data_IF_645754588792
#
_entry.id   IF_645754588792
#
_cell.length_a   1.000
_cell.length_b   1.000
_cell.length_c   1.000
_cell.angle_alpha   90.00
_cell.angle_beta   90.00
_cell.angle_gamma   90.00
#
_symmetry.space_group_name_H-M   'P 1'
#
loop_
_entity.id
_entity.type
_entity.pdbx_description
1 polymer ?
#
# COMPACT_ATOMS: atom_id res chain seq x y z
N UNK A 1 11.26 -14.53 -7.81
CA UNK A 1 9.84 -14.40 -8.03
C UNK A 1 9.82 -13.61 -9.47
N UNK A 2 9.72 -12.72 -10.03
CA UNK A 2 9.74 -12.05 -10.94
C UNK A 2 10.38 -12.64 -12.52
N UNK A 3 11.75 -13.12 -12.25
CA UNK A 3 12.15 -13.77 -13.28
C UNK A 3 11.78 -15.48 -13.02
N UNK A 4 10.97 -15.92 -12.30
CA UNK A 4 10.88 -17.44 -12.39
C UNK A 4 9.43 -17.73 -12.95
N UNK A 5 9.82 -18.76 -13.56
CA UNK A 5 8.63 -19.96 -14.41
C UNK A 5 8.09 -21.19 -13.76
N UNK A 6 8.62 -21.27 -12.88
CA UNK A 6 8.61 -22.66 -11.76
C UNK A 6 8.47 -22.42 -10.05
N UNK A 7 6.85 -22.64 -9.66
CA UNK A 7 6.13 -22.73 -8.63
C UNK A 7 7.34 -22.74 -7.13
N UNK A 8 8.00 -23.69 -7.39
CA UNK A 8 9.29 -23.87 -6.18
C UNK A 8 10.04 -22.56 -6.45
N UNK A 9 10.54 -21.99 -7.08
CA UNK A 9 11.46 -20.80 -7.17
C UNK A 9 10.21 -19.23 -6.91
N UNK A 10 9.35 -19.54 -7.34
CA UNK A 10 8.35 -18.05 -6.96
C UNK A 10 8.43 -18.32 -5.50
N UNK A 11 7.87 -19.21 -4.93
CA UNK A 11 7.90 -19.86 -3.61
C UNK A 11 8.80 -19.34 -2.23
N UNK A 12 10.42 -19.62 -2.39
CA UNK A 12 11.39 -19.58 -2.19
C UNK A 12 12.10 -18.08 -2.31
N UNK A 13 11.65 -17.69 -3.14
CA UNK A 13 12.27 -15.95 -3.40
C UNK A 13 10.92 -15.56 -2.61
N UNK A 14 9.77 -15.41 -2.80
CA UNK A 14 8.86 -14.86 -1.51
C UNK A 14 8.75 -14.88 0.02
N UNK A 15 9.51 -16.07 0.38
CA UNK A 15 9.76 -16.94 1.59
C UNK A 15 11.38 -16.10 2.31
N UNK A 16 12.23 -15.86 1.02
CA UNK A 16 13.54 -15.08 1.52
C UNK A 16 13.25 -13.34 1.67
N UNK A 17 12.37 -13.41 0.98
CA UNK A 17 11.76 -11.88 1.22
C UNK A 17 10.98 -11.80 2.21
N UNK A 18 10.09 -12.49 2.79
CA UNK A 18 9.76 -12.48 4.34
C UNK A 18 10.61 -12.31 5.15
N UNK A 19 11.20 -13.31 5.04
CA UNK A 19 12.40 -13.18 6.33
C UNK A 19 13.33 -12.49 6.14
N UNK A 20 13.92 -11.86 5.23
CA UNK A 20 14.73 -10.38 5.33
C UNK A 20 14.02 -9.30 6.10
N UNK A 21 13.16 -9.22 6.25
CA UNK A 21 12.57 -8.08 6.41
C UNK A 21 11.91 -8.03 8.20
N UNK A 22 12.03 -8.82 8.47
CA UNK A 22 11.51 -9.21 10.17
C UNK A 22 12.43 -8.80 11.04
N UNK A 23 14.24 -8.77 10.94
CA UNK A 23 15.19 -7.48 11.74
C UNK A 23 14.63 -6.36 11.71
N UNK A 24 14.72 -5.90 10.32
CA UNK A 24 14.45 -4.60 10.22
C UNK A 24 12.95 -3.92 10.72
N UNK A 25 12.18 -4.86 11.14
CA UNK A 25 11.09 -4.33 12.11
C UNK A 25 11.40 -4.61 13.54
N UNK A 26 12.07 -5.81 13.89
CA UNK A 26 12.35 -5.87 15.35
C UNK A 26 13.47 -4.53 15.45
N UNK A 27 14.13 -3.93 14.94
CA UNK A 27 15.25 -3.36 15.32
C UNK A 27 15.38 -3.02 16.53
N UNK A 28 13.58 -1.74 16.85
CA UNK A 28 13.90 -1.09 18.12
C UNK A 28 13.51 -1.77 19.36
N UNK A 29 13.45 -2.93 19.12
CA UNK A 29 13.17 -4.10 20.28
C UNK A 29 12.14 -3.35 21.64
N UNK A 30 11.76 -2.80 21.14
CA UNK A 30 10.24 -2.22 21.76
C UNK A 30 9.12 -3.34 21.36
N UNK A 31 8.36 -3.43 22.67
CA UNK A 31 7.46 -4.54 22.64
C UNK A 31 6.18 -4.30 21.60
N UNK A 32 5.82 -3.31 21.46
CA UNK A 32 5.19 -3.11 19.93
C UNK A 32 6.06 -3.84 18.74
N UNK A 33 7.43 -3.70 18.51
CA UNK A 33 7.68 -3.70 17.22
C UNK A 33 8.39 -5.19 16.96
N UNK A 34 8.27 -6.33 18.41
CA UNK A 34 8.33 -7.67 18.66
C UNK A 34 6.89 -8.04 18.10
N UNK A 35 5.55 -7.43 18.73
CA UNK A 35 4.93 -7.81 18.59
C UNK A 35 3.98 -7.72 16.86
N UNK A 36 4.42 -6.74 15.95
CA UNK A 36 4.23 -6.44 14.62
C UNK A 36 5.08 -7.21 14.35
N UNK A 37 6.53 -7.74 14.96
CA UNK A 37 7.30 -8.88 13.53
C UNK A 37 6.24 -10.27 13.85
N UNK A 38 6.06 -10.64 15.13
CA UNK A 38 5.42 -11.94 15.13
C UNK A 38 3.81 -11.80 14.22
N UNK A 39 3.13 -10.68 14.21
CA UNK A 39 2.05 -10.72 13.31
C UNK A 39 2.60 -10.82 11.78
N UNK A 40 3.13 -10.13 11.37
CA UNK A 40 3.98 -10.02 10.28
C UNK A 40 4.23 -11.75 9.47
N UNK A 41 5.60 -12.14 10.62
CA UNK A 41 5.85 -13.27 10.30
C UNK A 41 4.29 -15.12 10.50
N UNK A 42 3.73 -14.61 11.20
CA UNK A 42 2.70 -15.43 11.15
C UNK A 42 1.41 -15.49 10.00
N UNK A 43 1.23 -14.34 10.04
CA UNK A 43 0.45 -13.53 8.33
C UNK A 43 0.88 -14.07 7.32
N UNK A 44 2.34 -13.99 7.40
CA UNK A 44 3.05 -14.29 5.37
C UNK A 44 3.45 -16.21 5.68
N UNK A 45 3.81 -16.20 6.67
CA UNK A 45 4.33 -18.18 6.89
C UNK A 45 2.71 -18.81 6.69
N UNK A 46 1.56 -18.09 7.17
CA UNK A 46 0.01 -19.17 6.77
C UNK A 46 -0.31 -18.45 4.83
N UNK A 47 0.43 -17.53 4.34
CA UNK A 47 0.15 -17.00 3.40
C UNK A 47 0.70 -17.87 1.95
N UNK A 48 2.44 -18.21 3.11
CA UNK A 48 3.43 -18.89 2.19
C UNK A 48 2.96 -20.95 1.74
N UNK A 49 2.20 -21.12 3.12
CA UNK A 49 2.15 -22.74 2.67
C UNK A 49 0.43 -23.05 2.32
N UNK A 50 -0.29 -21.72 2.29
CA UNK A 50 -1.24 -21.90 1.10
C UNK A 50 -1.07 -21.70 -0.11
N UNK A 51 0.34 -20.75 -0.35
CA UNK A 51 0.46 -20.47 -1.97
C UNK A 51 1.19 -21.72 -2.42
N UNK A 52 2.46 -22.93 -1.25
CA UNK A 52 2.46 -24.24 -1.61
C UNK A 52 1.50 -25.05 -1.79
N UNK A 53 0.60 -24.86 -0.60
CA UNK A 53 -0.48 -26.47 -1.05
C UNK A 53 -1.46 -25.99 -2.50
N UNK A 54 -1.15 -24.73 -2.74
CA UNK A 54 -2.34 -24.15 -3.92
C UNK A 54 -1.45 -24.95 -5.26
N UNK A 55 -0.13 -24.48 -5.46
CA UNK A 55 0.88 -25.01 -6.58
C UNK A 55 0.74 -26.29 -6.57
N UNK A 56 0.73 -26.72 -5.57
CA UNK A 56 0.85 -28.53 -5.07
C UNK A 56 -0.44 -29.29 -5.99
N UNK A 57 -1.08 -28.81 -5.16
CA UNK A 57 -2.84 -29.19 -5.71
C UNK A 57 -2.69 -28.99 -7.10
N UNK A 58 -2.38 -28.32 -8.20
CA UNK A 58 -2.16 -28.11 -9.19
C UNK A 58 -1.21 -28.83 -9.96
N UNK A 59 -0.26 -29.21 -9.61
CA UNK A 59 0.93 -30.19 -9.78
C UNK A 59 0.11 -31.81 -9.41
N UNK A 60 -0.49 -31.93 -8.81
CA UNK A 60 -0.90 -33.30 -8.77
C UNK A 60 -1.96 -33.87 -9.51
N UNK A 61 -2.82 -32.46 -10.19
CA UNK A 61 -4.12 -32.88 -10.49
C UNK A 61 -3.69 -32.89 -12.31
N UNK A 62 -2.55 -31.44 -12.53
CA UNK A 62 -2.36 -31.56 -14.04
C UNK A 62 -0.61 -31.86 -14.19
N UNK A 63 0.12 -32.03 -13.27
CA UNK A 63 1.46 -32.55 -13.85
C UNK A 63 2.52 -31.21 -14.00
N UNK A 64 1.70 -29.87 -13.84
CA UNK A 64 2.44 -28.84 -14.74
C UNK A 64 3.00 -28.14 -13.46
N UNK A 65 4.20 -27.66 -13.22
CA UNK A 65 5.05 -26.57 -12.16
C UNK A 65 4.88 -25.76 -13.00
N UNK A 66 5.07 -24.94 -14.30
CA UNK A 66 4.93 -23.15 -14.56
C UNK A 66 3.41 -22.74 -13.95
N UNK A 67 4.06 -21.28 -13.44
CA UNK A 67 3.13 -20.80 -12.78
C UNK A 67 2.17 -20.08 -13.74
N UNK A 68 2.04 -20.02 -15.33
CA UNK A 68 1.10 -19.67 -15.95
C UNK A 68 0.21 -20.41 -16.50
N UNK A 69 0.75 -21.57 -16.06
CA UNK A 69 -0.26 -23.04 -16.36
C UNK A 69 -1.31 -23.11 -15.16
N UNK A 70 -1.92 -22.66 -14.43
CA UNK A 70 -3.03 -22.47 -13.71
C UNK A 70 -4.16 -22.94 -14.26
N UNK A 71 -4.65 -24.56 -14.37
CA UNK A 71 -6.11 -24.89 -14.94
C UNK A 71 -7.41 -25.26 -13.74
N UNK A 72 -6.77 -25.43 -12.51
CA UNK A 72 -7.63 -26.33 -11.67
C UNK A 72 -8.52 -25.31 -10.62
N UNK A 73 -9.34 -25.02 -11.06
CA UNK A 73 -10.25 -24.03 -10.51
C UNK A 73 -10.29 -23.69 -8.30
N UNK A 74 -9.85 -25.16 -8.19
CA UNK A 74 -9.94 -24.80 -6.66
C UNK A 74 -8.73 -24.31 -5.86
N UNK A 75 -7.34 -24.40 -6.86
CA UNK A 75 -6.16 -24.29 -6.95
C UNK A 75 -5.91 -22.62 -7.02
N UNK A 76 -6.47 -22.56 -8.30
CA UNK A 76 -7.08 -20.74 -8.58
C UNK A 76 -7.52 -19.89 -7.27
N UNK A 77 -8.69 -20.47 -6.75
CA UNK A 77 -8.95 -19.66 -5.59
C UNK A 77 -8.03 -19.88 -4.05
N UNK A 78 -7.53 -20.38 -4.09
CA UNK A 78 -6.44 -21.10 -3.20
C UNK A 78 -5.60 -19.69 -3.16
N UNK A 79 -4.66 -20.28 -4.15
CA UNK A 79 -3.56 -19.15 -4.50
C UNK A 79 -4.08 -17.49 -4.59
N UNK A 80 -5.59 -17.01 -5.40
CA UNK A 80 -6.25 -15.90 -5.23
C UNK A 80 -5.79 -15.82 -3.58
N UNK A 81 -6.25 -16.53 -2.93
CA UNK A 81 -6.48 -16.18 -1.19
C UNK A 81 -4.89 -15.99 -0.82
N UNK A 82 -3.93 -16.97 -1.08
CA UNK A 82 -2.46 -16.57 -0.43
C UNK A 82 -2.43 -15.45 -1.02
N UNK A 83 -2.18 -14.73 -1.95
CA UNK A 83 -1.36 -13.67 -2.68
C UNK A 83 -2.49 -12.52 -1.81
N UNK A 84 -3.57 -12.20 -1.71
CA UNK A 84 -4.17 -11.70 -1.38
C UNK A 84 -4.06 -11.71 0.65
N UNK A 85 -3.48 -12.47 1.00
CA UNK A 85 -2.69 -12.38 2.48
C UNK A 85 -1.59 -11.51 2.47
N UNK A 86 -0.84 -11.85 1.44
CA UNK A 86 0.65 -11.07 1.23
C UNK A 86 0.69 -9.82 1.20
N UNK A 87 -0.61 -9.69 0.36
CA UNK A 87 -1.12 -8.18 0.17
C UNK A 87 -1.53 -7.02 1.16
N UNK A 88 -2.02 -7.80 1.70
CA UNK A 88 -3.25 -7.28 2.69
C UNK A 88 -4.48 -6.78 2.45
N UNK A 89 -4.85 -7.73 1.07
CA UNK A 89 -6.84 -7.47 0.86
C UNK A 89 -7.32 -7.77 1.54
N UNK A 90 -8.88 -6.93 1.83
CA UNK A 90 -9.75 -7.75 2.51
C UNK A 90 -9.74 -9.09 2.04
N UNK A 91 -10.65 -10.22 3.17
CA UNK A 91 -10.86 -9.80 4.56
C UNK A 91 -9.46 -9.59 5.25
N UNK A 92 -8.54 -10.44 4.73
CA UNK A 92 -6.95 -10.60 5.19
C UNK A 92 -5.73 -9.33 5.32
N UNK A 93 -6.77 -7.98 5.97
CA UNK A 93 -5.57 -6.78 5.70
C UNK A 93 -5.00 -6.33 7.21
N UNK A 94 -6.01 -6.91 8.21
CA UNK A 94 -5.14 -6.72 9.80
C UNK A 94 -4.31 -6.46 10.37
N UNK A 95 -3.38 -6.95 9.53
CA UNK A 95 -1.96 -7.38 10.21
C UNK A 95 -1.17 -6.12 9.34
N UNK A 96 -1.43 -5.27 8.00
CA UNK A 96 -1.24 -4.47 7.70
C UNK A 96 -1.02 -2.95 8.89
N UNK A 97 -2.05 -2.25 9.62
CA UNK A 97 -1.77 -1.03 10.36
C UNK A 97 -1.16 -1.44 11.24
N UNK A 98 -1.01 -3.29 11.71
CA UNK A 98 -0.17 -3.26 12.89
C UNK A 98 0.91 -2.83 12.91
N UNK A 99 1.22 -3.93 11.75
CA UNK A 99 2.81 -3.86 11.56
C UNK A 99 3.23 -2.27 11.02
N UNK A 100 2.62 -1.78 10.47
CA UNK A 100 3.14 -0.81 10.14
C UNK A 100 2.69 0.44 11.33
N UNK A 101 2.59 0.56 12.11
CA UNK A 101 2.19 1.32 13.62
C UNK A 101 3.67 0.80 14.59
N UNK A 102 4.02 -0.33 14.49
CA UNK A 102 5.08 -1.18 15.10
C UNK A 102 6.49 -0.93 14.54
N UNK A 103 6.73 -0.68 13.37
CA UNK A 103 7.57 -0.20 12.31
C UNK A 103 8.25 0.59 12.46
N UNK A 104 9.24 1.07 12.51
CA UNK A 104 9.98 2.39 11.71
C UNK A 104 9.51 3.07 10.53
N UNK A 105 9.65 4.37 10.36
CA UNK A 105 9.17 4.90 9.39
C UNK A 105 9.70 4.08 7.94
N UNK A 106 11.14 4.33 8.11
CA UNK A 106 11.87 3.84 6.82
C UNK A 106 11.32 2.08 6.25
N UNK A 107 11.30 1.14 7.42
CA UNK A 107 10.59 -0.23 7.12
C UNK A 107 8.94 0.02 6.78
N UNK A 108 8.60 1.24 7.26
CA UNK A 108 6.99 1.02 6.99
C UNK A 108 7.10 1.31 5.08
N UNK A 109 8.27 2.40 4.98
CA UNK A 109 8.24 2.70 3.50
C UNK A 109 8.73 1.27 2.85
N UNK A 110 9.81 0.20 2.76
CA UNK A 110 9.63 -0.35 2.68
C UNK A 110 8.58 -1.67 2.46
N UNK A 111 7.95 -2.03 3.59
CA UNK A 111 6.69 -2.51 3.42
C UNK A 111 5.49 -2.08 2.19
N UNK A 112 5.49 -0.64 2.36
CA UNK A 112 4.43 -0.20 1.55
C UNK A 112 4.97 -0.44 0.09
N UNK A 113 6.07 -0.23 -0.60
CA UNK A 113 6.44 -0.24 -1.76
C UNK A 113 7.26 -1.55 -2.21
N UNK A 114 8.22 -1.70 -1.99
CA UNK A 114 8.94 -2.85 -2.46
C UNK A 114 8.31 -4.23 -1.71
N UNK A 115 7.98 -5.05 -0.84
CA UNK A 115 7.24 -5.71 -0.81
C UNK A 115 5.95 -6.59 -1.06
N UNK A 116 5.27 -5.70 -1.65
CA UNK A 116 4.16 -5.43 -2.86
C UNK A 116 4.63 -5.99 -3.96
N UNK A 117 5.79 -6.14 -4.56
CA UNK A 117 6.57 -5.98 -5.71
C UNK A 117 6.22 -7.48 -5.88
N UNK A 118 6.87 -8.38 -4.81
CA UNK A 118 6.52 -10.08 -5.44
C UNK A 118 5.18 -10.79 -5.47
N UNK A 119 4.32 -10.20 -4.65
CA UNK A 119 3.31 -10.62 -5.36
C UNK A 119 2.34 -10.27 -5.89
N UNK A 120 2.36 -8.94 -6.09
CA UNK A 120 1.96 -7.91 -7.11
C UNK A 120 2.35 -8.77 -8.86
N UNK A 121 3.93 -8.95 -9.10
CA UNK A 121 4.17 -10.05 -10.12
C UNK A 121 3.77 -11.53 -10.37
N UNK A 122 3.65 -11.59 -9.47
CA UNK A 122 2.53 -13.18 -9.71
C UNK A 122 1.27 -13.10 -9.97
N UNK A 123 0.85 -12.04 -9.28
CA UNK A 123 -0.89 -11.66 -9.63
C UNK A 123 -0.46 -11.34 -11.33
N UNK A 124 0.18 -11.04 -11.73
CA UNK A 124 0.37 -10.03 -13.21
C UNK A 124 0.38 -11.64 -13.71
N UNK A 125 1.29 -12.35 -13.56
CA UNK A 125 1.62 -14.01 -14.27
C UNK A 125 0.57 -14.83 -14.24
N UNK A 126 -0.67 -14.39 -13.41
CA UNK A 126 -1.44 -15.13 -13.18
C UNK A 126 -2.86 -14.92 -13.43
N UNK A 127 -2.90 -14.00 -13.92
CA UNK A 127 -3.94 -13.08 -14.13
C UNK A 127 -4.87 -13.38 -15.26
N UNK A 128 -4.52 -14.76 -15.91
CA UNK A 128 -5.39 -15.35 -16.81
C UNK A 128 -6.58 -16.13 -16.19
N UNK A 129 -5.77 -16.68 -15.42
CA UNK A 129 -6.15 -18.21 -14.28
C UNK A 129 -7.36 -17.81 -13.56
N UNK A 130 -6.78 -16.44 -13.06
CA UNK A 130 -7.53 -15.87 -11.97
C UNK A 130 -9.23 -16.18 -11.90
N UNK A 131 -9.84 -16.07 -10.71
CA UNK A 131 -11.48 -15.94 -10.90
C UNK A 131 -11.86 -14.16 -10.68
N UNK A 132 -12.60 -13.36 -11.71
CA UNK A 132 -12.73 -12.11 -12.03
C UNK A 132 -13.78 -11.99 -10.95
N UNK A 133 -14.74 -12.58 -10.57
CA UNK A 133 -15.78 -12.27 -9.32
C UNK A 133 -14.89 -12.09 -7.80
N UNK A 134 -14.24 -13.27 -7.83
CA UNK A 134 -13.94 -13.30 -6.51
C UNK A 134 -12.78 -12.11 -5.92
N UNK A 135 -11.90 -11.80 -7.74
CA UNK A 135 -10.81 -10.68 -7.10
C UNK A 135 -11.81 -9.17 -7.04
N UNK A 136 -13.02 -8.99 -8.10
CA UNK A 136 -13.73 -7.54 -8.00
C UNK A 136 -14.45 -7.49 -6.74
N UNK A 137 -14.97 -8.94 -5.92
CA UNK A 137 -15.58 -8.41 -4.83
C UNK A 137 -14.46 -7.95 -3.53
N UNK A 138 -12.82 -8.23 -3.87
CA UNK A 138 -12.06 -8.68 -2.91
C UNK A 138 -11.56 -6.88 -2.66
N UNK A 139 -11.13 -6.81 -4.09
CA UNK A 139 -11.08 -5.07 -4.63
C UNK A 139 -11.95 -4.30 -4.09
N UNK A 140 -13.70 -4.03 -4.57
CA UNK A 140 -14.56 -3.41 -3.70
C UNK A 140 -14.35 -3.52 -2.20
N UNK A 141 -14.67 -4.56 -1.58
CA UNK A 141 -14.06 -4.65 -0.35
C UNK A 141 -12.94 -3.98 0.36
N UNK A 142 -11.97 -3.99 -0.13
CA UNK A 142 -10.56 -3.13 0.36
C UNK A 142 -10.59 -1.72 -0.03
N UNK A 143 -11.19 -1.03 -0.94
CA UNK A 143 -11.86 -0.09 -1.24
C UNK A 143 -12.69 0.26 -0.02
N UNK A 144 -13.43 -0.17 0.05
CA UNK A 144 -14.58 0.41 1.13
C UNK A 144 -14.28 0.30 2.68
N UNK A 145 -13.45 -0.97 2.93
CA UNK A 145 -13.03 -0.79 4.92
C UNK A 145 -11.85 0.01 4.29
N UNK A 146 -10.75 0.12 3.43
CA UNK A 146 -9.83 0.89 3.72
C UNK A 146 -10.61 2.47 4.07
N UNK A 147 -10.79 2.45 2.89
CA UNK A 147 -11.89 3.91 3.09
C UNK A 147 -12.26 4.05 4.80
N UNK A 148 -13.04 3.14 5.11
CA UNK A 148 -13.69 3.37 6.01
C UNK A 148 -13.21 3.52 7.56
N UNK A 149 -12.04 2.01 7.64
CA UNK A 149 -10.83 2.19 8.89
C UNK A 149 -10.32 3.74 8.96
N UNK A 150 -9.97 4.19 7.93
CA UNK A 150 -9.10 5.33 7.84
C UNK A 150 -9.71 6.21 8.44
N UNK A 151 -11.15 6.74 8.44
CA UNK A 151 -12.00 8.02 8.93
C UNK A 151 -11.29 8.11 10.48
N UNK A 152 -11.04 7.75 11.56
CA UNK A 152 -11.08 7.67 13.00
C UNK A 152 -9.67 7.87 13.37
N UNK A 153 -8.72 7.81 12.41
CA UNK A 153 -6.91 6.92 12.81
C UNK A 153 -6.73 8.77 13.11
N UNK A 154 -6.01 8.70 14.01
CA UNK A 154 -5.33 9.65 14.87
C UNK A 154 -3.83 9.17 14.25
N UNK A 155 -3.28 8.32 14.32
CA UNK A 155 -1.40 7.71 13.87
C UNK A 155 -1.68 7.86 12.38
N UNK A 156 -0.56 8.89 11.62
CA UNK A 156 -0.20 8.97 10.33
C UNK A 156 0.11 7.81 9.84
N UNK A 157 0.74 6.54 10.28
CA UNK A 157 1.48 5.43 9.82
C UNK A 157 -0.19 4.54 9.83
N UNK A 158 -1.04 4.25 10.57
CA UNK A 158 -2.20 3.73 10.38
C UNK A 158 -3.08 4.15 9.07
N UNK A 159 -2.94 5.67 9.03
CA UNK A 159 -3.68 6.07 8.02
C UNK A 159 -3.23 5.68 6.88
N UNK A 160 -1.61 5.73 6.59
CA UNK A 160 -0.84 5.53 5.41
C UNK A 160 -0.94 4.10 4.90
N UNK A 161 -1.40 2.77 6.30
CA UNK A 161 -2.24 1.56 5.93
C UNK A 161 -3.18 1.59 5.51
N UNK A 162 -4.21 2.17 5.81
CA UNK A 162 -5.57 2.09 5.43
C UNK A 162 -5.59 2.25 4.06
N UNK A 163 -4.55 3.82 3.67
CA UNK A 163 -5.12 4.10 2.23
C UNK A 163 -4.10 3.65 1.28
N UNK A 164 -3.12 2.29 1.70
CA UNK A 164 -2.28 1.25 0.97
C UNK A 164 -3.15 0.37 0.82
N UNK A 165 -4.30 -0.43 1.25
CA UNK A 165 -5.45 -1.06 1.44
C UNK A 165 -6.30 -0.58 0.32
N UNK A 166 -6.45 0.55 0.40
CA UNK A 166 -7.22 1.45 -0.54
C UNK A 166 -6.90 1.03 -1.88
N UNK A 167 -5.76 1.64 -1.97
CA UNK A 167 -5.22 1.50 -3.37
C UNK A 167 -4.77 0.88 -4.34
N UNK A 168 -4.47 -0.17 -3.04
CA UNK A 168 -4.41 -2.04 -4.00
C UNK A 168 -5.64 -2.39 -4.12
N UNK A 169 -6.69 -2.33 -3.83
CA UNK A 169 -8.67 -2.70 -4.38
C UNK A 169 -8.35 -1.91 -5.60
N UNK A 170 -7.90 -0.70 -6.19
CA UNK A 170 -8.18 -0.20 -7.33
C UNK A 170 -6.60 -0.69 -8.46
N UNK A 171 -6.08 -1.32 -7.86
CA UNK A 171 -4.93 -1.93 -8.60
C UNK A 171 -5.45 -3.20 -9.50
N UNK A 172 -6.13 -4.21 -8.19
CA UNK A 172 -6.43 -5.56 -8.09
C UNK A 172 -8.08 -5.66 -8.95
N UNK A 173 -8.86 -4.53 -9.21
CA UNK A 173 -9.88 -4.45 -10.17
C UNK A 173 -9.46 -4.56 -11.42
N UNK A 174 -8.35 -3.28 -11.83
CA UNK A 174 -7.99 -3.34 -13.49
C UNK A 174 -7.28 -4.37 -13.42
N UNK A 175 -6.58 -5.33 -12.56
CA UNK A 175 -5.61 -6.59 -13.10
C UNK A 175 -6.07 -7.29 -13.99
N UNK A 176 -7.55 -7.37 -14.05
CA UNK A 176 -8.62 -8.57 -14.51
C UNK A 176 -8.54 -7.78 -16.24
N UNK A 177 -8.68 -6.95 -16.71
CA UNK A 177 -8.85 -6.05 -17.79
C UNK A 177 -7.86 -5.15 -18.43
N UNK A 178 -6.41 -4.87 -17.83
CA UNK A 178 -5.43 -4.54 -18.14
C UNK A 178 -4.42 -4.06 -17.21
N UNK A 179 -3.58 -4.99 -17.96
CA UNK A 179 -2.02 -5.69 -16.68
C UNK A 179 -1.30 -4.30 -16.99
N UNK A 180 -1.46 -3.69 -18.23
CA UNK A 180 0.01 -2.76 -18.26
C UNK A 180 -0.62 -1.27 -17.22
N UNK A 181 -1.96 -1.21 -17.23
CA UNK A 181 -2.19 -0.08 -15.93
C UNK A 181 -2.12 -0.35 -14.70
N UNK A 182 -2.76 -1.50 -14.40
CA UNK A 182 -2.23 -2.02 -13.53
C UNK A 182 -0.66 -1.43 -12.56
N UNK A 183 0.21 -1.47 -13.53
CA UNK A 183 1.96 -1.37 -13.47
C UNK A 183 2.16 0.09 -13.54
N UNK A 184 1.01 0.54 -14.15
CA UNK A 184 1.20 2.04 -14.14
C UNK A 184 0.96 2.71 -13.07
N UNK A 185 -0.11 2.32 -12.12
CA UNK A 185 -0.92 2.97 -10.94
C UNK A 185 -0.02 2.47 -9.73
N UNK A 186 0.50 1.10 -10.33
CA UNK A 186 1.60 0.68 -8.91
C UNK A 186 2.82 1.72 -8.93
N UNK A 187 3.37 2.04 -10.34
CA UNK A 187 4.84 2.87 -10.32
C UNK A 187 4.13 4.41 -9.84
N UNK A 188 3.24 4.64 -9.93
CA UNK A 188 2.82 5.95 -9.62
C UNK A 188 2.18 5.76 -8.00
N UNK A 189 2.27 5.10 -7.32
CA UNK A 189 1.44 4.76 -6.12
C UNK A 189 3.29 4.52 -5.20
N UNK A 190 3.89 4.36 -6.09
CA UNK A 190 5.02 4.04 -5.37
C UNK A 190 6.08 5.06 -5.15
N UNK A 191 6.22 5.88 -6.32
CA UNK A 191 6.41 7.22 -6.22
C UNK A 191 5.76 8.30 -4.98
N UNK A 192 4.24 8.05 -5.01
CA UNK A 192 3.79 9.12 -3.72
C UNK A 192 4.31 8.76 -3.08
N UNK A 193 4.47 7.21 -2.40
CA UNK A 193 4.48 6.72 -1.05
C UNK A 193 5.57 7.23 -0.70
N UNK A 194 6.84 6.63 -1.62
CA UNK A 194 8.21 7.12 -1.30
C UNK A 194 8.09 8.50 -1.05
N UNK A 195 7.66 9.69 -1.87
CA UNK A 195 7.70 11.12 -1.00
C UNK A 195 7.06 11.61 -0.01
N UNK A 196 5.88 10.76 0.50
CA UNK A 196 5.42 10.86 1.81
C UNK A 196 5.94 9.73 3.16
N UNK A 197 6.24 8.89 2.80
CA UNK A 197 7.51 8.66 4.09
C UNK A 197 8.68 9.10 4.14
N UNK A 198 9.08 9.62 3.03
CA UNK A 198 10.47 10.26 3.11
C UNK A 198 10.42 11.46 4.28
N UNK A 199 9.50 12.35 3.91
CA UNK A 199 8.94 13.54 4.26
C UNK A 199 8.85 13.48 5.68
N UNK A 200 7.45 12.55 5.81
CA UNK A 200 7.10 12.11 7.18
C UNK A 200 8.54 11.86 8.22
N UNK A 201 9.76 11.15 7.81
CA UNK A 201 10.56 10.77 8.42
C UNK A 201 11.71 11.80 8.61
N UNK A 202 11.80 12.38 7.81
CA UNK A 202 12.59 13.53 8.24
C UNK A 202 11.81 14.72 9.23
N UNK A 203 10.40 14.85 9.15
CA UNK A 203 9.94 15.98 10.24
C UNK A 203 9.78 15.05 11.35
N UNK A 204 9.53 13.83 11.54
CA UNK A 204 9.41 12.96 12.55
C UNK A 204 8.07 12.55 13.04
N UNK A 205 6.92 13.08 12.40
CA UNK A 205 5.78 12.82 12.51
C UNK A 205 4.96 11.43 13.40
N UNK A 206 4.62 11.34 14.05
CA UNK A 206 3.96 10.19 14.22
C UNK A 206 2.62 10.19 14.27
N UNK A 207 1.65 11.19 14.79
CA UNK A 207 0.19 12.01 15.05
C UNK A 207 0.26 12.72 14.42
N UNK A 208 -1.31 13.40 14.68
CA UNK A 208 -1.96 14.04 13.79
C UNK A 208 -1.33 15.69 14.87
N UNK A 209 -1.41 15.71 16.07
CA UNK A 209 -0.75 16.56 16.74
C UNK A 209 0.43 17.29 16.47
N UNK A 210 1.61 16.37 16.04
CA UNK A 210 2.80 16.68 15.60
C UNK A 210 3.01 17.01 14.38
N UNK A 211 1.85 16.74 13.63
CA UNK A 211 2.05 17.01 12.01
C UNK A 211 1.94 18.53 12.16
N UNK A 212 0.54 19.24 13.14
CA UNK A 212 0.24 20.54 12.97
C UNK A 212 1.78 21.41 13.50
N UNK A 213 2.46 20.81 14.55
CA UNK A 213 3.90 21.57 15.45
C UNK A 213 4.45 21.44 14.68
N UNK A 214 4.61 20.62 13.15
CA UNK A 214 5.25 20.25 12.36
C UNK A 214 5.89 21.49 11.29
N UNK A 215 4.45 22.50 11.08
CA UNK A 215 4.45 23.57 10.49
C UNK A 215 5.85 25.06 11.03
N UNK A 216 5.58 24.99 12.35
CA UNK A 216 5.80 26.01 12.93
C UNK A 216 7.78 25.27 12.58
N UNK A 217 7.91 24.10 12.65
CA UNK A 217 9.53 24.08 12.64
C UNK A 217 9.94 24.41 11.05
N UNK A 218 9.22 23.48 10.00
CA UNK A 218 10.26 23.67 8.60
C UNK A 218 8.85 23.74 7.73
N UNK A 219 8.15 25.03 7.52
CA UNK A 219 6.93 25.57 6.60
C UNK A 219 7.10 24.80 5.00
N UNK A 220 8.47 24.67 4.59
CA UNK A 220 8.50 24.02 2.96
C UNK A 220 7.97 22.61 2.77
N UNK A 221 9.18 22.28 3.75
CA UNK A 221 8.45 20.10 3.73
C UNK A 221 7.24 19.92 4.20
N UNK A 222 6.42 21.33 5.11
CA UNK A 222 4.99 20.80 5.40
C UNK A 222 4.13 21.03 3.97
N UNK A 223 4.13 22.12 3.87
CA UNK A 223 3.86 22.05 2.70
C UNK A 223 3.95 21.61 1.51
N UNK A 224 4.46 20.36 0.98
CA UNK A 224 4.71 19.92 0.54
C UNK A 224 4.59 18.52 0.73
N UNK A 225 4.57 18.09 1.37
CA UNK A 225 3.40 17.05 2.39
C UNK A 225 1.82 16.91 2.27
N UNK A 226 1.95 18.47 2.13
CA UNK A 226 0.36 18.55 1.98
C UNK A 226 -0.03 18.40 0.92
N UNK A 227 1.07 18.84 -0.31
CA UNK A 227 0.69 18.86 -1.62
C UNK A 227 0.53 17.09 -2.26
N UNK A 228 1.53 15.99 -1.53
CA UNK A 228 1.28 14.98 -1.51
C UNK A 228 0.50 13.98 -0.91
N UNK A 229 0.09 14.32 0.07
CA UNK A 229 -1.25 13.83 -0.01
C UNK A 229 -2.48 13.98 -0.33
N UNK A 230 -2.34 15.12 -0.83
CA UNK A 230 -3.23 15.54 -1.41
C UNK A 230 -3.75 14.82 -2.99
N UNK A 231 -2.37 14.61 -3.72
CA UNK A 231 -2.33 13.90 -5.03
C UNK A 231 -2.84 12.45 -4.35
N UNK A 232 -2.06 11.74 -3.14
CA UNK A 232 -3.08 10.62 -2.95
C UNK A 232 -4.41 10.33 -2.89
N UNK A 233 -5.06 11.57 -2.56
CA UNK A 233 -6.58 11.78 -2.44
C UNK A 233 -7.07 11.64 -3.99
N UNK A 234 -6.23 12.33 -4.90
CA UNK A 234 -6.70 12.12 -6.76
C UNK A 234 -7.39 13.28 -6.71
N UNK A 235 -6.71 14.42 -6.23
CA UNK A 235 -7.63 15.53 -6.27
C UNK A 235 -6.90 16.05 -8.37
N UNK A 236 -8.16 16.06 -8.82
CA UNK A 236 -8.16 16.85 -10.41
C UNK A 236 -6.81 18.50 -9.81
N UNK A 237 -5.57 18.61 -10.34
CA UNK A 237 -4.83 18.58 -11.06
C UNK A 237 -3.44 17.45 -11.03
N UNK A 238 -3.60 17.13 -9.83
CA UNK A 238 -2.44 16.11 -9.73
C UNK A 238 -2.30 14.75 -9.69
N UNK A 239 -1.21 14.46 -9.90
CA UNK A 239 -0.45 13.17 -10.28
C UNK A 239 -1.60 12.04 -10.00
N UNK A 240 -1.96 11.78 -8.82
CA UNK A 240 -2.87 10.81 -8.26
C UNK A 240 -4.12 10.43 -8.62
N UNK A 241 -4.88 11.63 -9.44
CA UNK A 241 -6.07 11.65 -10.19
C UNK A 241 -5.76 10.43 -11.50
N UNK A 242 -5.17 11.11 -12.35
CA UNK A 242 -4.93 10.12 -13.53
C UNK A 242 -4.70 8.70 -13.39
N UNK A 243 -3.93 7.89 -12.10
CA UNK A 243 -4.91 6.38 -12.10
C UNK A 243 -6.26 6.32 -11.87
N UNK A 244 -6.64 7.18 -11.23
CA UNK A 244 -8.48 6.98 -10.80
C UNK A 244 -9.26 7.36 -12.01
N UNK A 245 -8.45 8.35 -12.83
CA UNK A 245 -9.14 8.34 -13.84
C UNK A 245 -9.37 6.93 -14.98
N UNK A 246 -7.80 6.73 -15.41
CA UNK A 246 -7.81 6.25 -16.29
C UNK A 246 -8.46 4.10 -16.40
N UNK A 247 -8.36 4.16 -15.06
CA UNK A 247 -8.99 3.15 -14.31
C UNK A 247 -11.19 2.88 -14.70
N UNK A 248 -11.46 4.44 -14.38
CA UNK A 248 -13.22 4.43 -14.64
C UNK A 248 -13.07 4.12 -15.70
N UNK A 249 -12.47 5.05 -17.09
CA UNK A 249 -12.41 4.78 -18.33
C UNK A 249 -12.27 3.57 -18.71
N UNK A 250 -11.48 2.52 -17.91
CA UNK A 250 -11.18 1.02 -18.56
C UNK A 250 -12.78 0.22 -18.21
N UNK A 251 -12.83 0.59 -16.86
CA UNK A 251 -14.14 -0.43 -16.50
C UNK A 251 -15.51 0.51 -17.32
N UNK A 252 -15.48 1.50 -17.52
CA UNK A 252 -16.41 1.73 -18.63
C UNK A 252 -16.54 1.34 -19.91
N UNK A 253 -15.90 1.11 -20.14
CA UNK A 253 -15.47 0.20 -21.97
C UNK A 253 -16.06 -1.28 -21.41
N UNK A 254 -15.26 -1.47 -20.48
CA UNK A 254 -15.50 -3.04 -20.82
C UNK A 254 -17.26 -2.96 -19.79
N UNK A 255 -18.02 -2.20 -19.87
CA UNK A 255 -19.60 -2.47 -19.29
C UNK A 255 -20.07 -2.73 -18.31
N UNK A 256 -18.26 -2.83 -17.50
CA UNK A 256 -18.68 -2.51 -15.89
C UNK A 256 -18.66 -1.44 -14.85
N UNK A 257 -20.49 -0.64 -15.65
CA UNK A 257 -20.15 0.49 -15.06
C UNK A 257 -20.70 0.49 -13.68
N UNK A 258 -21.41 -0.41 -12.90
CA UNK A 258 -21.90 -0.52 -11.99
C UNK A 258 -20.83 -0.53 -10.61
N UNK A 259 -19.89 -1.56 -11.07
CA UNK A 259 -18.82 -1.17 -10.24
C UNK A 259 -17.70 -0.15 -10.20
N UNK A 260 -17.77 0.51 -11.22
CA UNK A 260 -16.92 1.83 -11.55
C UNK A 260 -17.61 2.87 -10.70
N UNK A 261 -18.82 3.06 -10.60
CA UNK A 261 -19.68 4.23 -10.00
C UNK A 261 -19.53 3.92 -8.48
N UNK A 262 -19.57 2.55 -8.26
CA UNK A 262 -19.44 1.91 -6.51
C UNK A 262 -18.22 2.19 -6.24
N UNK A 263 -16.92 2.30 -6.85
CA UNK A 263 -16.00 2.68 -6.47
C UNK A 263 -15.20 3.90 -6.33
N UNK A 264 -15.98 4.75 -7.46
CA UNK A 264 -15.64 6.41 -7.48
C UNK A 264 -16.41 6.76 -5.85
N UNK A 265 -18.02 5.90 -5.77
CA UNK A 265 -18.40 6.61 -4.33
C UNK A 265 -17.83 6.74 -3.17
N UNK A 266 -16.87 4.72 -3.02
CA UNK A 266 -16.56 4.39 -1.93
C UNK A 266 -14.60 5.56 -2.14
N UNK A 267 -14.53 5.74 -2.83
CA UNK A 267 -12.74 6.55 -2.98
C UNK A 267 -13.48 8.04 -2.59
N UNK A 268 -14.62 8.87 -1.96
CA UNK A 268 -14.57 9.75 -1.41
C UNK A 268 -14.57 9.45 0.13
N UNK A 269 -14.92 8.02 0.45
CA UNK A 269 -14.19 8.60 1.62
C UNK A 269 -12.23 8.42 2.52
N UNK A 270 -11.58 8.05 1.26
CA UNK A 270 -10.42 7.93 0.91
C UNK A 270 -10.18 9.16 0.86
N UNK A 271 -10.81 10.10 -0.04
CA UNK A 271 -10.43 11.27 -0.01
C UNK A 271 -10.83 12.15 1.22
N UNK A 272 -11.38 12.18 2.25
CA UNK A 272 -12.15 12.56 3.58
C UNK A 272 -10.97 12.55 4.42
N UNK A 273 -10.28 11.21 5.02
CA UNK A 273 -9.40 11.36 5.78
C UNK A 273 -8.25 12.02 4.99
N UNK A 274 -7.54 12.43 3.85
CA UNK A 274 -6.77 13.06 3.56
C UNK A 274 -6.98 14.51 3.59
N UNK A 275 -8.20 14.90 3.19
CA UNK A 275 -8.58 16.49 3.81
C UNK A 275 -8.38 16.79 5.05
N UNK A 276 -9.08 15.81 6.01
CA UNK A 276 -8.83 15.82 7.46
C UNK A 276 -7.22 16.28 7.70
N UNK A 277 -6.22 15.56 7.24
CA UNK A 277 -4.99 15.96 7.43
C UNK A 277 -4.62 17.40 6.75
N UNK A 278 -4.69 17.45 6.04
CA UNK A 278 -4.72 19.04 5.11
C UNK A 278 -5.46 19.82 6.13
N UNK A 279 -6.20 19.88 6.46
CA UNK A 279 -7.33 20.66 6.59
C UNK A 279 -6.24 20.99 8.35
N UNK A 280 -6.18 20.03 9.36
CA UNK A 280 -5.49 20.13 10.70
C UNK A 280 -4.31 20.58 10.14
N UNK A 281 -3.44 20.08 9.69
CA UNK A 281 -2.22 21.02 9.20
C UNK A 281 -1.95 22.33 9.04
N UNK A 282 -3.10 23.15 7.65
CA UNK A 282 -3.31 24.43 6.89
C UNK A 282 -4.22 25.57 7.77
N UNK A 283 -5.02 24.90 8.65
CA UNK A 283 -6.40 25.94 9.36
C UNK A 283 -6.10 26.08 11.15
N UNK A 284 -5.57 24.92 12.16
CA UNK A 284 -5.09 25.02 13.16
C UNK A 284 -3.98 25.60 12.67
N UNK A 285 -3.94 27.21 13.70
CA UNK A 285 -2.89 27.53 14.35
C UNK A 285 -2.11 26.75 15.24
N UNK A 286 -0.82 26.72 14.84
CA UNK A 286 0.31 26.39 15.69
C UNK A 286 0.37 27.06 16.90
N UNK A 287 0.53 25.65 18.00
CA UNK A 287 0.80 26.61 19.14
C UNK A 287 2.11 27.43 19.38
N UNK A 288 2.00 29.17 19.56
CA UNK A 288 3.30 29.63 19.93
C UNK A 288 4.18 28.83 21.08
N UNK A 289 5.36 28.47 20.37
CA UNK A 289 5.98 27.63 20.96
C UNK A 289 7.36 28.49 20.74
N UNK A 290 7.92 28.60 21.84
CA UNK A 290 9.90 29.62 22.32
C UNK A 290 10.40 28.75 21.29
N UNK A 291 10.33 27.88 20.63
CA UNK A 291 11.17 26.76 19.99
C UNK A 291 11.66 27.71 18.66
N UNK A 292 11.13 28.53 18.27
CA UNK A 292 11.54 29.33 17.07
C UNK A 292 12.96 29.82 17.23
N UNK A 293 13.43 29.83 18.04
CA UNK A 293 15.13 30.52 18.70
C UNK A 293 15.99 29.85 18.07
N UNK A 294 16.00 28.30 17.92
CA UNK A 294 16.66 26.95 18.00
C UNK A 294 16.72 26.40 15.92
N UNK A 295 16.10 27.28 15.24
CA UNK A 295 15.13 26.58 13.64
C UNK A 295 16.37 26.89 13.16
N UNK A 296 17.74 27.73 13.32
CA UNK A 296 19.25 28.07 12.37
C UNK A 296 19.88 26.24 12.81
N UNK A 297 19.50 25.88 14.07
CA UNK A 297 20.72 24.85 14.20
C UNK A 297 19.51 23.40 13.78
N UNK A 298 18.55 23.59 12.77
CA UNK A 298 18.10 22.37 12.07
C UNK A 298 18.55 22.05 10.72
N UNK A 299 19.65 22.70 10.44
CA UNK A 299 20.54 22.65 9.22
C UNK A 299 20.73 21.20 8.80
N UNK A 300 19.55 20.09 9.09
CA UNK A 300 19.89 19.28 8.36
C UNK A 300 19.84 19.23 6.92
N UNK A 301 21.38 18.70 5.94
CA UNK A 301 21.27 18.41 4.84
C UNK A 301 19.50 17.74 4.04
N UNK A 302 19.09 19.00 3.05
CA UNK A 302 17.82 18.65 2.21
C UNK A 302 18.30 17.39 1.60
N UNK A 303 17.67 15.80 1.67
CA UNK A 303 17.37 14.83 1.39
C UNK A 303 17.09 15.31 -0.16
N UNK A 304 18.29 15.08 -1.29
CA UNK A 304 18.13 15.21 -2.30
C UNK A 304 16.17 14.73 -3.14
N UNK A 305 16.72 13.12 -2.33
CA UNK A 305 15.58 12.29 -2.97
C UNK A 305 14.05 13.01 -2.66
N UNK A 306 13.67 13.72 -1.45
CA UNK A 306 12.70 14.42 -1.71
C UNK A 306 12.16 15.28 -2.28
N UNK A 307 13.13 15.93 -2.73
CA UNK A 307 13.26 16.98 -4.18
C UNK A 307 12.53 16.63 -5.26
N UNK A 308 13.05 15.48 -5.52
CA UNK A 308 12.84 14.63 -6.88
C UNK A 308 11.89 14.16 -7.10
N UNK A 309 11.38 13.52 -5.47
CA UNK A 309 9.74 12.67 -5.49
C UNK A 309 8.52 13.73 -5.23
N UNK A 310 8.89 14.84 -4.63
CA UNK A 310 8.08 15.65 -4.68
C UNK A 310 7.35 16.17 -6.01
N UNK A 311 8.14 16.45 -6.69
CA UNK A 311 8.24 17.34 -7.78
C UNK A 311 7.37 16.19 -8.84
N UNK A 312 8.17 15.01 -8.82
CA UNK A 312 7.35 13.81 -9.63
C UNK A 312 5.76 13.68 -9.09
N UNK A 313 5.36 13.67 -7.67
CA UNK A 313 3.96 13.78 -7.42
C UNK A 313 3.53 14.82 -7.52
#
# INVERSE_FOLDING_TARGET
TISSNHWMMAWTGLEINTLAILPLISKSHHPRATEASTKYFLTQAAASTLLLFASMSNAWLTGQWDITQLTHPTSCILLTMAISMKLGLTPFHFWLPDVLQGSPLTTGLLLATLMKLPPISLLLLTSSSLNPTLLTLMAIASIALGGWMGLNQTQTRKILAFSSISHLGWMTIILLFNPKLMLLTFLLYCIMTIAIFSTLNTIKTLKLSTMIAAWTKIPSLSATLMLTLLSLAGLPPLTGFLPKWLIILELTKQEMTPTATIIALLSLLGLFFYLRLAYCATITLPPNSINHMKQWQINKPVNTIIATFTTMS
#
